data_IF_618859392154
#
_entry.id   IF_618859392154
#
_cell.length_a   1.000
_cell.length_b   1.000
_cell.length_c   1.000
_cell.angle_alpha   90.00
_cell.angle_beta   90.00
_cell.angle_gamma   90.00
#
_symmetry.space_group_name_H-M   'P 1'
#
loop_
_entity.id
_entity.type
_entity.pdbx_description
1 polymer ?
#
# COMPACT_ATOMS: atom_id res chain seq x y z
N UNK A 1 -0.92 -9.95 -7.03
CA UNK A 1 0.26 -9.76 -6.37
C UNK A 1 1.65 -10.13 -6.84
N UNK A 2 1.71 -10.88 -7.06
CA UNK A 2 2.78 -12.15 -7.01
C UNK A 2 3.32 -11.43 -8.44
N UNK A 3 3.20 -11.16 -9.58
CA UNK A 3 3.66 -10.46 -10.47
C UNK A 3 4.24 -9.44 -10.26
N UNK A 4 3.52 -8.42 -9.85
CA UNK A 4 4.23 -7.04 -9.05
C UNK A 4 5.56 -7.22 -8.49
N UNK A 5 5.31 -8.10 -7.56
CA UNK A 5 6.74 -8.69 -6.83
C UNK A 5 7.77 -8.68 -7.78
N UNK A 6 7.65 -10.07 -8.45
CA UNK A 6 8.39 -10.58 -9.47
C UNK A 6 9.13 -9.26 -10.26
N UNK A 7 8.64 -8.10 -10.56
CA UNK A 7 8.84 -7.07 -11.37
C UNK A 7 9.63 -6.21 -10.62
N UNK A 8 9.22 -5.71 -9.36
CA UNK A 8 10.23 -5.50 -8.19
C UNK A 8 11.87 -6.30 -8.27
N UNK A 9 11.71 -7.73 -8.18
CA UNK A 9 12.62 -8.24 -8.11
C UNK A 9 13.86 -8.17 -9.31
N UNK A 10 12.93 -8.46 -10.16
CA UNK A 10 13.56 -8.28 -11.93
C UNK A 10 14.48 -7.07 -11.78
N UNK A 11 13.40 -6.46 -11.35
CA UNK A 11 14.19 -4.41 -11.52
C UNK A 11 15.13 -4.36 -10.65
N UNK A 12 15.62 -4.75 -9.31
CA UNK A 12 16.58 -5.14 -8.31
C UNK A 12 17.53 -5.95 -9.22
N UNK A 13 17.68 -6.54 -10.09
CA UNK A 13 18.72 -7.73 -10.30
C UNK A 13 18.97 -6.90 -11.88
N UNK A 14 18.05 -6.40 -12.59
CA UNK A 14 18.91 -6.37 -13.64
C UNK A 14 19.08 -4.79 -13.97
N UNK A 15 18.33 -3.57 -13.32
CA UNK A 15 18.93 -2.63 -13.45
C UNK A 15 19.59 -2.09 -12.23
N UNK A 16 19.06 -2.05 -10.79
CA UNK A 16 19.87 -1.44 -9.86
C UNK A 16 21.38 -1.99 -9.05
N UNK A 17 21.11 -3.58 -9.71
CA UNK A 17 22.42 -4.65 -9.67
C UNK A 17 23.03 -4.31 -7.73
N UNK A 18 22.47 -3.76 -6.81
CA UNK A 18 23.33 -3.93 -5.28
C UNK A 18 21.99 -3.91 -4.71
N UNK A 19 22.45 -4.31 -3.11
CA UNK A 19 21.93 -4.48 -2.18
C UNK A 19 20.36 -3.10 -1.69
N UNK A 20 19.23 -3.04 -2.00
CA UNK A 20 18.65 -2.18 -1.73
C UNK A 20 17.45 -2.34 -0.29
N UNK A 21 16.77 -0.81 -0.52
CA UNK A 21 15.76 -0.97 0.45
C UNK A 21 14.77 -0.56 0.19
N UNK A 22 14.03 -1.34 -0.01
CA UNK A 22 12.73 -1.08 -0.75
C UNK A 22 11.50 -0.51 0.36
N UNK A 23 10.69 0.87 -0.51
CA UNK A 23 10.08 1.36 0.42
C UNK A 23 8.46 1.55 -0.78
N UNK A 24 7.39 1.16 0.58
CA UNK A 24 6.17 1.29 -0.21
C UNK A 24 4.92 1.83 0.80
N UNK A 25 4.51 2.26 -0.31
CA UNK A 25 2.92 2.48 0.65
C UNK A 25 1.63 1.70 0.63
N UNK A 26 0.92 1.33 0.98
CA UNK A 26 -0.67 0.64 1.19
C UNK A 26 -0.08 -0.41 0.22
N UNK A 27 -0.74 -0.95 -1.11
CA UNK A 27 -0.59 -1.37 -1.73
C UNK A 27 0.46 -2.02 -2.10
N UNK A 28 1.48 -0.87 -2.56
CA UNK A 28 2.87 -1.04 -3.28
C UNK A 28 3.53 -1.43 -1.57
N UNK A 29 3.06 -1.23 -0.76
CA UNK A 29 4.07 -1.99 0.68
C UNK A 29 3.83 -3.05 0.14
N UNK A 30 2.62 -3.76 0.35
CA UNK A 30 1.78 -5.48 -0.02
C UNK A 30 2.85 -6.13 -0.66
N UNK A 31 3.49 -5.57 -1.81
CA UNK A 31 4.40 -5.80 -3.30
C UNK A 31 5.62 -6.07 -2.36
N UNK A 32 6.14 -4.87 -1.72
CA UNK A 32 7.41 -5.43 -1.18
C UNK A 32 7.63 -5.96 -0.12
N UNK A 33 6.30 -6.26 0.77
CA UNK A 33 6.52 -7.70 1.65
C UNK A 33 6.57 -8.95 0.77
N UNK A 34 5.67 -9.07 -0.23
CA UNK A 34 5.69 -10.23 -1.30
C UNK A 34 7.49 -10.52 -2.12
N UNK A 35 7.77 -9.27 -2.41
CA UNK A 35 9.50 -9.67 -2.85
C UNK A 35 10.60 -9.06 -1.86
N UNK A 36 10.46 -8.99 -0.82
CA UNK A 36 11.33 -9.41 0.34
C UNK A 36 11.11 -10.83 0.67
N UNK A 37 9.95 -11.44 0.72
CA UNK A 37 10.12 -12.62 1.46
C UNK A 37 10.39 -13.46 0.69
N UNK A 38 10.61 -13.34 -0.95
CA UNK A 38 10.57 -14.29 -1.76
C UNK A 38 12.04 -14.17 -2.24
N UNK A 39 12.89 -13.32 -2.13
CA UNK A 39 14.11 -12.79 -2.26
C UNK A 39 15.13 -13.47 -2.10
N UNK A 40 15.68 -14.31 -2.51
CA UNK A 40 16.30 -15.39 -2.15
C UNK A 40 18.06 -14.80 -2.60
N UNK A 41 18.37 -13.76 -3.00
CA UNK A 41 19.59 -13.20 -3.39
C UNK A 41 20.52 -12.28 -2.39
N UNK A 42 20.01 -11.66 -1.26
CA UNK A 42 20.16 -10.59 -0.48
C UNK A 42 20.68 -9.07 -1.32
N UNK A 43 19.69 -9.01 -1.98
CA UNK A 43 19.12 -7.88 -2.65
C UNK A 43 18.38 -6.85 -2.18
N UNK A 44 17.44 -7.62 -1.32
CA UNK A 44 16.42 -6.78 -0.36
C UNK A 44 17.60 -6.40 1.18
N UNK A 45 18.11 -5.42 1.07
CA UNK A 45 18.34 -5.53 2.84
C UNK A 45 17.74 -4.37 3.62
N UNK A 46 16.69 -3.77 3.60
CA UNK A 46 15.48 -3.35 4.40
C UNK A 46 14.49 -3.06 3.41
N UNK A 47 12.95 -3.14 4.18
CA UNK A 47 11.97 -3.00 4.08
C UNK A 47 11.18 -1.44 5.12
N UNK A 48 10.90 -0.74 4.08
CA UNK A 48 10.03 0.30 5.04
C UNK A 48 8.54 0.12 4.57
N UNK A 49 7.54 0.43 5.26
CA UNK A 49 6.22 -0.12 5.12
C UNK A 49 5.38 1.28 5.21
N UNK A 50 4.51 2.07 4.23
CA UNK A 50 4.01 2.78 5.16
C UNK A 50 2.21 2.77 5.14
N UNK A 51 1.32 2.69 6.00
CA UNK A 51 0.32 2.45 5.82
C UNK A 51 -0.29 1.04 4.97
N UNK A 52 0.88 -0.09 5.51
CA UNK A 52 0.73 -1.13 4.86
C UNK A 52 -0.61 -2.04 4.18
N UNK A 53 -1.00 -2.40 2.68
CA UNK A 53 -2.25 -3.10 3.24
C UNK A 53 -2.55 -4.58 3.74
N UNK A 54 -3.50 -4.89 3.71
CA UNK A 54 -3.67 -6.48 4.10
C UNK A 54 -3.70 -7.17 3.10
N UNK A 55 -3.89 -7.13 1.80
CA UNK A 55 -4.22 -7.15 0.62
C UNK A 55 -4.72 -6.44 -0.29
N UNK A 56 -4.53 -6.46 -1.94
CA UNK A 56 -4.99 -5.59 -2.67
C UNK A 56 -6.25 -4.83 -2.97
N UNK A 57 -7.43 -6.02 -2.41
CA UNK A 57 -8.41 -5.69 -2.31
C UNK A 57 -9.58 -6.03 -0.70
N UNK A 58 -10.82 -5.69 -0.69
CA UNK A 58 -11.40 -6.23 0.53
C UNK A 58 -11.48 -7.33 0.90
N UNK A 59 -10.97 -8.68 -0.21
CA UNK A 59 -11.23 -9.54 0.14
C UNK A 59 -10.02 -10.42 0.77
N UNK A 60 -9.24 -9.67 1.45
CA UNK A 60 -8.01 -9.86 2.25
C UNK A 60 -8.79 -9.72 3.40
N UNK A 61 -9.67 -8.78 3.67
CA UNK A 61 -9.89 -9.04 5.35
C UNK A 61 -11.39 -9.25 5.38
N UNK A 62 -11.29 -10.99 5.68
CA UNK A 62 -12.56 -11.63 6.09
C UNK A 62 -12.43 -11.67 7.06
N UNK A 63 -12.11 -11.23 8.13
CA UNK A 63 -11.99 -11.93 9.92
C UNK A 63 -12.69 -10.87 10.63
N UNK A 64 -12.85 -9.21 9.98
CA UNK A 64 -13.42 -8.60 10.61
C UNK A 64 -15.04 -8.26 10.65
N UNK A 65 -15.90 -8.68 11.58
CA UNK A 65 -17.50 -8.65 11.83
C UNK A 65 -18.11 -7.64 10.98
N UNK A 66 -17.23 -6.05 11.09
CA UNK A 66 -18.10 -4.93 9.82
C UNK A 66 -18.18 -5.56 8.75
N UNK A 67 -16.79 -5.75 8.16
CA UNK A 67 -16.95 -6.37 6.90
C UNK A 67 -17.49 -7.55 6.41
N UNK A 68 -17.59 -8.17 7.07
CA UNK A 68 -19.20 -9.63 6.95
C UNK A 68 -20.00 -8.87 6.93
N UNK A 69 -20.90 -8.25 7.61
CA UNK A 69 -22.15 -7.64 7.19
C UNK A 69 -21.76 -6.51 5.81
N UNK A 70 -20.85 -5.95 5.27
CA UNK A 70 -21.09 -5.49 3.48
C UNK A 70 -20.63 -6.47 2.26
N UNK A 71 -20.08 -7.86 3.06
CA UNK A 71 -19.97 -9.00 2.03
C UNK A 71 -20.63 -8.95 0.30
N UNK A 72 -22.37 -8.60 0.57
CA UNK A 72 -23.30 -9.00 -0.18
C UNK A 72 -22.95 -7.50 -1.35
N UNK A 73 -22.81 -6.56 -0.54
CA UNK A 73 -22.72 -5.07 -0.97
C UNK A 73 -21.10 -5.49 -1.86
N UNK A 74 -19.67 -5.93 -1.38
CA UNK A 74 -18.77 -6.38 -1.83
C UNK A 74 -19.13 -7.11 -3.30
N UNK A 75 -19.62 -8.11 -3.12
CA UNK A 75 -19.97 -8.92 -4.00
C UNK A 75 -20.75 -8.42 -4.97
N UNK A 76 -22.04 -7.53 -4.66
CA UNK A 76 -22.49 -6.48 -5.86
C UNK A 76 -21.53 -5.64 -6.50
N UNK A 77 -21.03 -5.56 -5.62
CA UNK A 77 -19.59 -3.90 -6.38
C UNK A 77 -18.92 -4.78 -7.56
N UNK A 78 -18.18 -6.33 -6.97
CA UNK A 78 -17.62 -7.21 -7.72
C UNK A 78 -18.35 -7.14 -9.45
N UNK A 79 -19.77 -7.89 -9.16
CA UNK A 79 -20.74 -8.47 -10.29
C UNK A 79 -20.75 -6.98 -11.04
N UNK A 80 -20.75 -5.99 -10.93
CA UNK A 80 -20.97 -4.91 -11.56
C UNK A 80 -20.05 -4.40 -12.16
N UNK A 81 -18.64 -4.24 -11.98
CA UNK A 81 -17.55 -4.29 -11.73
C UNK A 81 -16.80 -5.25 -12.96
N UNK A 82 -17.86 -6.71 -13.09
CA UNK A 82 -17.54 -7.42 -14.12
C UNK A 82 -18.08 -6.94 -15.56
N UNK A 83 -19.09 -6.16 -15.49
CA UNK A 83 -20.13 -5.38 -16.57
C UNK A 83 -19.12 -4.85 -17.10
N UNK A 84 -18.52 -4.93 -19.06
CA UNK A 84 -17.75 -3.64 -19.39
C UNK A 84 -18.57 -2.39 -19.20
N UNK A 85 -19.39 -2.26 -19.65
CA UNK A 85 -20.01 -1.10 -19.60
C UNK A 85 -20.39 -0.26 -18.20
N UNK A 86 -20.43 -0.94 -17.24
CA UNK A 86 -20.70 0.03 -15.96
C UNK A 86 -19.16 -0.22 -15.69
N UNK A 87 -18.40 -0.81 -15.61
CA UNK A 87 -16.68 -0.95 -14.99
C UNK A 87 -16.10 0.44 -15.93
N UNK A 88 -16.63 0.82 -17.27
CA UNK A 88 -16.26 1.56 -17.67
C UNK A 88 -16.58 3.17 -17.30
N UNK A 89 -17.93 3.37 -17.01
CA UNK A 89 -18.67 4.42 -16.55
C UNK A 89 -18.03 4.77 -15.13
N UNK A 90 -18.00 3.90 -14.06
CA UNK A 90 -17.36 4.21 -12.99
C UNK A 90 -16.21 4.25 -13.12
N UNK A 91 -14.97 4.16 -13.83
CA UNK A 91 -14.05 4.30 -14.03
C UNK A 91 -13.62 5.67 -14.78
N UNK A 92 -14.43 6.18 -15.83
CA UNK A 92 -14.90 7.75 -16.32
C UNK A 92 -15.26 8.39 -15.34
N UNK A 93 -16.06 8.10 -14.05
CA UNK A 93 -16.10 9.05 -13.24
C UNK A 93 -15.33 9.33 -12.50
N UNK A 94 -14.35 8.18 -11.94
CA UNK A 94 -13.53 8.15 -10.84
C UNK A 94 -12.09 8.49 -11.16
N UNK A 95 -11.93 8.95 -12.18
CA UNK A 95 -10.47 9.52 -13.02
C UNK A 95 -11.03 11.06 -13.47
N UNK A 96 -12.05 11.67 -12.75
CA UNK A 96 -12.39 12.58 -13.33
C UNK A 96 -11.78 13.73 -12.02
N UNK A 97 -11.36 14.78 -12.42
CA UNK A 97 -10.02 15.53 -11.76
C UNK A 97 -10.94 15.99 -10.03
N UNK A 98 -12.03 16.48 -10.15
CA UNK A 98 -12.95 16.23 -9.38
C UNK A 98 -13.23 15.29 -8.28
N UNK A 99 -13.25 14.20 -8.75
CA UNK A 99 -13.48 12.71 -7.87
C UNK A 99 -11.93 11.90 -7.30
N UNK A 100 -10.69 12.56 -7.70
CA UNK A 100 -9.67 11.89 -7.27
C UNK A 100 -10.01 12.96 -6.38
N UNK A 101 -9.50 14.58 -6.55
CA UNK A 101 -9.39 15.57 -5.46
C UNK A 101 -10.60 15.14 -4.26
N UNK A 102 -11.41 15.01 -4.55
CA UNK A 102 -11.96 14.17 -2.85
C UNK A 102 -11.92 13.11 -2.50
N UNK A 103 -11.09 12.01 -2.92
CA UNK A 103 -11.03 11.19 -2.83
C UNK A 103 -9.29 11.33 -1.84
N UNK A 104 -8.60 11.93 -2.69
CA UNK A 104 -7.21 12.39 -1.75
C UNK A 104 -7.58 13.65 -0.67
N UNK A 105 -8.55 14.41 -0.54
CA UNK A 105 -8.77 14.83 0.51
C UNK A 105 -9.97 14.40 1.18
N UNK A 106 -10.09 12.90 1.27
CA UNK A 106 -10.83 12.17 2.25
C UNK A 106 -9.65 11.17 3.00
N UNK A 107 -8.56 11.10 2.48
CA UNK A 107 -7.83 10.16 2.88
C UNK A 107 -6.05 10.87 3.53
N UNK A 108 -5.97 11.60 3.13
CA UNK A 108 -4.87 12.67 3.73
C UNK A 108 -4.89 13.39 5.24
N UNK A 109 -4.33 13.56 5.67
CA UNK A 109 -4.47 13.86 7.00
C UNK A 109 -3.90 15.27 6.96
N UNK A 110 -3.25 15.79 6.31
CA UNK A 110 -2.77 17.21 5.45
C UNK A 110 -3.25 17.81 4.15
N UNK A 111 -4.46 18.69 4.61
CA UNK A 111 -5.28 18.72 3.41
C UNK A 111 -4.75 19.68 2.77
N UNK A 112 -3.65 20.28 3.06
CA UNK A 112 -2.91 21.58 2.31
C UNK A 112 -1.91 20.57 0.68
N UNK A 113 -1.46 19.62 1.37
CA UNK A 113 -0.43 18.58 0.72
C UNK A 113 -1.41 18.08 -0.69
N UNK A 114 -2.72 18.27 -0.72
CA UNK A 114 -3.51 18.08 -1.95
C UNK A 114 -3.81 19.04 -3.24
N UNK A 115 -2.78 19.40 -3.90
CA UNK A 115 -2.34 20.41 -4.70
C UNK A 115 -2.96 20.01 -6.01
N UNK A 116 -2.90 20.94 -6.69
CA UNK A 116 -3.20 20.30 -8.14
C UNK A 116 -2.27 19.84 -8.88
N UNK A 117 -1.31 19.55 -9.07
CA UNK A 117 -0.17 18.61 -9.43
C UNK A 117 -0.22 17.27 -8.96
N UNK A 118 -0.38 17.26 -7.53
CA UNK A 118 -0.71 15.47 -7.15
C UNK A 118 -2.11 15.05 -7.91
N UNK A 119 -2.98 15.33 -7.80
CA UNK A 119 -4.12 15.67 -8.73
C UNK A 119 -4.09 14.95 -10.37
N UNK A 120 -2.97 15.99 -11.01
CA UNK A 120 -2.46 15.23 -12.25
C UNK A 120 -1.74 14.07 -11.80
N UNK A 121 -0.92 14.27 -11.36
CA UNK A 121 -0.08 13.08 -11.41
C UNK A 121 -0.91 11.78 -11.08
N UNK A 122 -1.94 11.36 -9.90
CA UNK A 122 -2.53 10.35 -10.17
C UNK A 122 -3.67 10.09 -11.53
N UNK A 123 -3.96 11.36 -11.77
CA UNK A 123 -5.19 11.43 -13.24
C UNK A 123 -4.17 10.76 -14.54
N UNK A 124 -3.30 11.73 -14.31
CA UNK A 124 -2.17 11.22 -15.52
C UNK A 124 -2.00 9.55 -15.74
N UNK A 125 -2.14 8.29 -15.55
CA UNK A 125 -2.06 6.79 -15.75
C UNK A 125 -3.23 6.34 -15.89
N UNK A 126 -4.55 7.13 -15.17
CA UNK A 126 -5.44 6.90 -15.22
C UNK A 126 -6.15 6.99 -17.24
N UNK A 127 -5.62 7.87 -17.65
CA UNK A 127 -5.88 8.00 -19.09
C UNK A 127 -4.91 6.98 -20.15
N UNK A 128 -4.23 6.43 -19.67
CA UNK A 128 -3.22 5.39 -20.74
C UNK A 128 -4.12 4.51 -21.08
N UNK A 129 -3.22 4.07 -21.61
CA UNK A 129 -4.27 2.65 -23.14
C UNK A 129 -4.12 1.54 -21.73
N UNK A 130 -5.21 0.91 -21.37
CA UNK A 130 -5.64 0.10 -20.66
C UNK A 130 -5.35 0.28 -19.38
N UNK A 131 -5.73 1.70 -18.94
CA UNK A 131 -5.86 2.30 -17.37
C UNK A 131 -7.27 1.48 -16.51
N UNK A 132 -8.08 1.20 -17.64
CA UNK A 132 -9.58 1.00 -17.01
C UNK A 132 -9.20 -0.92 -16.63
N UNK A 133 -8.20 -1.56 -18.02
CA UNK A 133 -8.40 -3.05 -17.70
C UNK A 133 -7.61 -3.42 -16.32
N UNK A 134 -6.06 -2.35 -15.95
CA UNK A 134 -5.98 -2.31 -14.47
C UNK A 134 -6.77 -2.22 -13.84
N UNK A 135 -7.53 -1.20 -13.51
CA UNK A 135 -8.27 -0.61 -12.69
C UNK A 135 -9.49 -1.94 -12.01
N UNK A 136 -9.82 -2.57 -13.26
CA UNK A 136 -11.02 -4.05 -13.18
C UNK A 136 -9.98 -4.75 -12.44
N UNK A 137 -8.60 -4.66 -13.32
CA UNK A 137 -7.92 -6.35 -12.81
C UNK A 137 -7.47 -6.21 -11.11
N UNK A 138 -7.96 -4.85 -10.58
CA UNK A 138 -7.13 -4.62 -9.25
C UNK A 138 -7.67 -4.83 -8.20
N UNK A 139 -9.57 -4.14 -8.22
CA UNK A 139 -10.49 -4.09 -7.93
C UNK A 139 -10.97 -5.39 -7.97
N UNK A 140 -11.26 -6.44 -8.97
CA UNK A 140 -12.08 -7.54 -9.20
C UNK A 140 -10.79 -8.95 -8.67
N UNK A 141 -9.16 -8.73 -8.98
CA UNK A 141 -9.05 -10.19 -8.96
C UNK A 141 -8.52 -10.56 -7.63
N UNK A 142 -7.44 -11.61 -7.46
CA UNK A 142 -7.58 -11.72 -6.03
C UNK A 142 -6.24 -11.04 -5.26
N UNK A 143 -6.63 -10.80 -3.81
CA UNK A 143 -5.83 -10.36 -3.43
C UNK A 143 -4.66 -10.23 -2.73
N UNK A 144 -4.18 -11.32 -3.12
CA UNK A 144 -2.48 -11.45 -3.13
C UNK A 144 -2.39 -12.40 -1.94
N UNK A 145 -1.14 -12.75 -1.61
CA UNK A 145 -0.60 -13.34 -0.39
C UNK A 145 -0.67 -12.35 0.80
N UNK A 146 -1.80 -13.46 1.56
CA UNK A 146 -1.28 -12.64 3.17
C UNK A 146 -0.34 -11.60 3.67
N UNK A 147 -0.09 -10.45 4.29
CA UNK A 147 0.89 -10.22 5.19
C UNK A 147 0.88 -10.97 6.17
N UNK A 148 0.53 -11.32 7.02
CA UNK A 148 0.45 -12.08 8.44
C UNK A 148 0.85 -13.58 8.30
N UNK A 149 1.04 -14.10 6.82
CA UNK A 149 2.14 -15.33 6.64
C UNK A 149 3.10 -15.05 6.19
N UNK A 150 2.80 -13.99 5.48
CA UNK A 150 4.78 -13.54 4.81
C UNK A 150 5.75 -12.91 5.67
N UNK A 151 5.75 -12.11 6.43
CA UNK A 151 6.31 -11.40 7.69
C UNK A 151 7.13 -12.08 8.45
N UNK A 152 6.40 -13.11 8.87
CA UNK A 152 7.61 -14.21 9.52
C UNK A 152 8.43 -14.72 9.04
N UNK A 153 8.85 -14.79 7.65
CA UNK A 153 10.05 -14.92 6.70
C UNK A 153 11.04 -14.30 6.62
N UNK A 154 10.55 -12.85 7.17
CA UNK A 154 11.29 -11.65 6.88
C UNK A 154 11.84 -11.58 7.93
N UNK A 155 13.84 -11.66 7.66
CA UNK A 155 14.54 -11.48 8.55
C UNK A 155 15.36 -10.20 8.86
N UNK A 156 15.28 -9.83 7.69
CA UNK A 156 15.64 -8.05 6.97
C UNK A 156 14.80 -7.12 8.29
N UNK A 157 15.39 -6.38 8.49
CA UNK A 157 14.91 -5.23 8.89
C UNK A 157 13.84 -4.21 8.24
N UNK A 158 13.13 -4.22 9.36
CA UNK A 158 11.40 -3.48 8.66
C UNK A 158 11.39 -2.07 9.25
N UNK A 159 11.05 -0.79 8.74
CA UNK A 159 10.57 0.02 9.78
C UNK A 159 8.89 0.22 8.96
N UNK A 160 7.84 0.16 10.24
CA UNK A 160 6.59 0.63 9.59
C UNK A 160 6.40 2.22 9.90
N UNK A 161 5.91 3.21 9.14
CA UNK A 161 5.49 4.29 9.35
C UNK A 161 4.21 4.06 9.54
N UNK A 162 3.05 4.44 10.20
CA UNK A 162 1.80 4.44 10.22
C UNK A 162 1.29 5.46 10.63
N UNK A 163 -0.08 6.38 9.89
CA UNK A 163 -0.60 7.51 10.07
C UNK A 163 -1.87 7.46 11.14
N UNK A 164 -2.06 8.22 12.20
CA UNK A 164 -3.33 7.60 12.89
C UNK A 164 -4.40 8.14 12.77
N UNK A 165 -4.47 8.68 11.24
CA UNK A 165 -5.57 9.20 10.65
C UNK A 165 -6.00 8.81 9.55
N UNK A 166 -4.96 7.62 9.07
CA UNK A 166 -5.11 6.70 7.81
C UNK A 166 -6.99 6.14 7.80
N UNK A 167 -7.75 6.46 7.27
CA UNK A 167 -9.10 5.80 7.30
C UNK A 167 -9.16 4.87 6.09
N UNK A 168 -8.54 4.58 5.64
CA UNK A 168 -8.33 3.10 4.58
C UNK A 168 -7.84 1.85 5.13
N UNK A 169 -6.66 2.41 6.60
CA UNK A 169 -5.86 0.40 6.95
C UNK A 169 -6.66 1.60 8.54
N UNK A 170 -6.95 1.64 9.04
CA UNK A 170 -7.02 2.57 10.12
C UNK A 170 -6.08 1.28 11.16
N UNK A 171 -5.48 2.09 11.88
CA UNK A 171 -4.61 1.81 12.82
C UNK A 171 -5.01 1.07 14.02
N UNK A 172 -6.20 1.01 14.63
CA UNK A 172 -6.94 -0.20 15.64
C UNK A 172 -8.22 -1.30 14.40
N UNK A 173 -7.76 -0.70 13.52
CA UNK A 173 -8.41 -2.10 12.74
C UNK A 173 -7.77 -3.29 12.38
N UNK A 174 -7.95 -4.13 11.90
CA UNK A 174 -7.53 -5.54 11.93
C UNK A 174 -5.89 -5.63 11.45
N UNK A 175 -5.77 -4.64 10.11
CA UNK A 175 -4.25 -4.96 9.38
C UNK A 175 -3.49 -3.93 10.65
N UNK A 176 -3.99 -2.83 10.79
CA UNK A 176 -3.16 -1.91 11.94
C UNK A 176 -2.97 -2.51 12.77
N UNK A 177 -3.69 -3.35 13.75
CA UNK A 177 -3.70 -3.97 14.99
C UNK A 177 -2.23 -5.63 14.94
N UNK A 178 -2.45 -5.94 13.39
CA UNK A 178 -1.33 -6.74 13.21
C UNK A 178 -0.24 -6.27 12.96
N UNK A 179 0.43 -5.03 12.40
CA UNK A 179 1.11 -4.42 12.06
C UNK A 179 1.92 -3.96 13.33
N UNK A 180 1.02 -3.25 13.96
CA UNK A 180 1.12 -2.75 15.57
C UNK A 180 1.79 -3.79 16.61
N UNK A 181 1.28 -5.26 16.56
CA UNK A 181 1.72 -6.24 17.09
C UNK A 181 3.29 -6.68 16.59
N UNK A 182 3.68 -6.64 15.74
CA UNK A 182 4.92 -6.64 14.83
C UNK A 182 6.33 -6.26 15.57
N UNK A 183 6.38 -5.29 16.29
CA UNK A 183 7.96 -5.04 17.20
C UNK A 183 7.65 -5.97 18.54
N UNK A 184 6.66 -6.44 19.09
CA UNK A 184 6.53 -7.09 20.41
C UNK A 184 7.03 -8.45 19.59
N UNK A 185 6.98 -9.14 18.63
CA UNK A 185 7.00 -10.63 18.19
C UNK A 185 8.58 -10.90 17.56
N UNK A 186 9.14 -9.64 16.97
CA UNK A 186 10.51 -9.66 16.04
C UNK A 186 10.97 -8.52 16.15
N UNK A 187 12.09 -8.45 16.77
CA UNK A 187 13.27 -7.81 17.11
C UNK A 187 13.98 -7.13 15.55
N UNK A 188 13.60 -7.41 14.32
CA UNK A 188 13.71 -7.04 13.49
C UNK A 188 12.98 -5.93 12.99
N UNK A 189 11.65 -5.78 13.41
CA UNK A 189 10.85 -4.71 13.06
C UNK A 189 10.66 -4.10 13.92
N UNK A 190 10.49 -2.24 13.46
CA UNK A 190 10.33 -1.13 14.52
C UNK A 190 9.12 -0.78 13.66
N UNK A 191 8.17 -0.25 14.75
CA UNK A 191 7.09 0.73 14.25
C UNK A 191 6.88 2.08 14.79
N UNK A 192 6.55 2.96 13.72
CA UNK A 192 6.32 4.59 14.49
C UNK A 192 5.03 4.96 14.04
N UNK A 193 4.16 5.25 14.57
CA UNK A 193 3.04 6.00 14.39
C UNK A 193 3.35 7.66 14.47
N UNK A 194 3.10 8.26 13.14
CA UNK A 194 2.80 9.77 12.68
C UNK A 194 1.70 10.45 12.97
N UNK A 195 2.02 11.54 14.16
CA UNK A 195 0.32 12.20 14.45
C UNK A 195 0.07 13.17 13.25
N UNK A 196 -1.44 12.86 13.01
CA UNK A 196 -2.25 13.94 11.76
C UNK A 196 -1.69 13.67 10.71
N UNK A 197 -1.29 12.53 10.49
CA UNK A 197 -1.23 11.71 9.38
C UNK A 197 -1.90 10.80 8.70
N UNK A 198 -2.57 10.81 7.72
CA UNK A 198 -3.45 10.13 6.73
C UNK A 198 -2.90 8.56 5.85
N UNK A 199 -3.67 8.28 4.60
CA UNK A 199 -3.24 7.69 4.19
C UNK A 199 -1.77 7.83 3.43
N UNK A 200 -1.34 8.46 2.88
CA UNK A 200 -0.07 8.45 1.90
C UNK A 200 0.99 9.16 2.71
N UNK A 201 1.62 8.48 3.65
CA UNK A 201 2.64 9.42 5.00
C UNK A 201 3.91 10.46 4.11
N UNK A 202 4.13 9.81 3.04
CA UNK A 202 5.83 10.55 2.49
C UNK A 202 4.81 12.15 2.09
N UNK A 203 3.77 11.75 0.95
CA UNK A 203 3.53 12.89 0.63
C UNK A 203 2.61 13.99 1.61
N UNK A 204 1.65 13.29 2.29
CA UNK A 204 0.82 13.77 3.87
C UNK A 204 1.86 15.00 4.30
N UNK A 205 2.98 14.35 4.95
CA UNK A 205 3.59 15.10 5.83
C UNK A 205 5.67 14.44 5.83
N UNK A 206 6.14 14.71 4.72
CA UNK A 206 7.23 14.25 4.42
C UNK A 206 8.30 14.49 5.45
N UNK A 207 8.37 15.38 6.26
CA UNK A 207 9.23 15.66 7.07
C UNK A 207 9.35 14.76 8.56
N UNK A 208 8.00 14.72 8.74
CA UNK A 208 7.39 13.48 10.08
C UNK A 208 8.18 12.14 9.33
N UNK A 209 7.71 12.06 8.02
CA UNK A 209 8.45 10.68 7.50
C UNK A 209 9.93 10.25 7.60
N UNK A 210 10.61 11.68 6.83
CA UNK A 210 12.13 11.63 6.83
C UNK A 210 12.69 12.25 8.34
N UNK A 211 11.96 11.96 9.82
CA UNK A 211 12.86 12.35 10.78
C UNK A 211 12.63 10.91 11.28
N UNK A 212 12.03 10.00 10.89
CA UNK A 212 11.74 8.29 11.43
C UNK A 212 12.56 7.74 10.42
N UNK A 213 12.54 7.70 9.07
CA UNK A 213 13.29 7.40 8.03
C UNK A 213 14.74 7.29 7.59
N UNK A 214 15.37 8.70 7.30
CA UNK A 214 16.46 8.78 7.42
C UNK A 214 17.57 8.51 8.69
N UNK A 215 17.17 8.64 9.99
CA UNK A 215 18.38 7.93 10.97
C UNK A 215 17.82 5.94 11.29
N UNK A 216 16.86 5.67 10.57
CA UNK A 216 16.66 4.49 10.39
C UNK A 216 17.51 3.75 9.44
N UNK A 217 17.68 4.77 8.13
CA UNK A 217 18.78 4.25 6.81
C UNK A 217 20.13 4.32 7.36
N UNK A 218 20.36 5.38 8.29
CA UNK A 218 21.63 5.38 8.84
C UNK A 218 21.83 4.42 9.49
N UNK A 219 21.40 3.20 9.91
CA UNK A 219 21.94 1.97 10.55
C UNK A 219 21.96 1.40 9.57
N UNK A 220 21.44 0.88 8.53
CA UNK A 220 21.54 -0.25 7.76
C UNK A 220 23.29 -0.40 6.89
N UNK A 221 23.15 1.46 6.37
CA UNK A 221 24.70 1.52 6.09
C UNK A 221 26.03 1.29 7.22
N UNK A 222 26.17 -0.16 6.98
CA UNK A 222 27.94 -0.36 7.77
C UNK A 222 28.56 -1.27 7.06
#
# INVERSE_FOLDING_TARGET
MEAWAQLILDFLNEVVGQPTVLIGNSVGSLACVIAASESNQNLVQGLVLLNCAGGMNNKAIVDDWRIKLLLPLLWLVDFLLKQPIIASSIFERVKQRDSIKKILLSIYGNKEAVDEELVEIIRGPANDEGALDAFVSIVTGPPGPNPVTLMPRISIRVLVLWGDRDPFTPLDGPVGKYFSSLPSKFSNVSLQVLEGVGHCPHDDKPDLVHDRLLPWLAQLVA
#
